data_IF_013984515507
#
_entry.id   IF_013984515507
#
_cell.length_a   1.000
_cell.length_b   1.000
_cell.length_c   1.000
_cell.angle_alpha   90.00
_cell.angle_beta   90.00
_cell.angle_gamma   90.00
#
_symmetry.space_group_name_H-M   'P 1'
#
loop_
_entity.id
_entity.type
_entity.pdbx_description
1 polymer ?
#
# COMPACT_ATOMS: atom_id res chain seq x y z
N UNK A 1 12.45 0.49 4.98
CA UNK A 1 12.29 0.36 6.68
C UNK A 1 12.20 1.72 6.90
N UNK A 2 10.41 1.54 7.78
CA UNK A 2 9.98 2.94 7.90
C UNK A 2 11.24 3.09 9.40
N UNK A 3 11.55 4.53 9.52
CA UNK A 3 12.47 5.32 10.25
C UNK A 3 11.91 5.77 11.82
N UNK A 4 12.07 5.64 12.82
CA UNK A 4 11.42 5.98 14.03
C UNK A 4 12.00 7.71 14.12
N UNK A 5 11.70 8.64 13.19
CA UNK A 5 11.96 9.84 13.72
C UNK A 5 11.03 10.59 14.34
N UNK A 6 11.75 11.49 15.20
CA UNK A 6 10.14 12.55 16.00
C UNK A 6 9.34 12.62 14.84
N UNK A 7 9.21 13.10 14.08
CA UNK A 7 8.08 13.68 12.77
C UNK A 7 7.25 12.49 12.93
N UNK A 8 7.90 11.28 12.50
CA UNK A 8 6.52 10.29 12.33
C UNK A 8 6.17 9.89 13.40
N UNK A 9 6.38 10.23 14.63
CA UNK A 9 5.54 9.96 16.06
C UNK A 9 4.60 10.83 16.01
N UNK A 10 4.81 12.30 15.79
CA UNK A 10 4.08 13.19 15.83
C UNK A 10 3.31 13.07 14.54
N UNK A 11 3.34 12.73 13.37
CA UNK A 11 2.12 12.21 12.51
C UNK A 11 1.35 11.24 13.01
N UNK A 12 1.84 9.98 13.59
CA UNK A 12 1.28 8.87 13.78
C UNK A 12 0.52 9.11 15.10
N UNK A 13 0.43 10.23 15.84
CA UNK A 13 -0.18 10.29 16.98
C UNK A 13 -1.46 10.81 16.65
N UNK A 14 -1.85 11.02 15.63
CA UNK A 14 -2.78 12.35 15.21
C UNK A 14 -3.72 11.44 14.41
N UNK A 15 -3.22 10.41 13.97
CA UNK A 15 -4.24 9.19 13.14
C UNK A 15 -5.02 8.86 13.45
N UNK A 16 -5.65 8.25 12.79
CA UNK A 16 -6.85 7.43 13.26
C UNK A 16 -7.10 6.22 12.19
N UNK A 17 -7.15 4.88 13.31
CA UNK A 17 -7.08 3.57 12.26
C UNK A 17 -8.73 3.50 11.57
N UNK A 18 -9.38 3.48 10.32
CA UNK A 18 -10.37 3.15 9.73
C UNK A 18 -10.96 1.39 10.66
N UNK A 19 -12.05 1.31 10.68
CA UNK A 19 -12.69 0.50 10.75
C UNK A 19 -13.20 -0.08 9.62
N UNK A 20 -12.46 -1.34 9.56
CA UNK A 20 -13.49 -1.87 8.27
C UNK A 20 -13.38 -3.91 8.49
N UNK A 21 -14.32 -4.15 8.35
CA UNK A 21 -14.72 -6.05 8.49
C UNK A 21 -13.08 -6.27 6.71
N UNK A 22 -13.17 -8.07 7.15
CA UNK A 22 -12.20 -8.32 6.05
C UNK A 22 -12.68 -8.33 5.30
N UNK A 23 -13.97 -8.78 4.50
CA UNK A 23 -14.76 -8.67 3.35
C UNK A 23 -15.07 -7.24 2.94
N UNK A 24 -15.32 -5.81 3.74
CA UNK A 24 -15.40 -4.58 3.15
C UNK A 24 -13.83 -4.46 2.32
N UNK A 25 -12.75 -5.31 2.92
CA UNK A 25 -11.10 -4.66 2.90
C UNK A 25 -10.85 -5.15 1.37
N UNK A 26 -11.35 -6.08 1.58
CA UNK A 26 -11.52 -7.85 0.23
C UNK A 26 -11.57 -6.66 -0.90
N UNK A 27 -13.34 -6.12 -1.12
CA UNK A 27 -13.60 -5.60 -1.81
C UNK A 27 -13.46 -4.37 -2.45
N UNK A 28 -12.35 -3.44 -1.17
CA UNK A 28 -11.99 -2.12 -1.55
C UNK A 28 -10.81 -2.21 -2.58
N UNK A 29 -9.88 -3.59 -2.05
CA UNK A 29 -8.59 -3.92 -2.84
C UNK A 29 -8.87 -5.04 -4.52
N UNK A 30 -10.24 -5.70 -4.46
CA UNK A 30 -10.19 -5.96 -5.82
C UNK A 30 -10.88 -5.47 -6.25
N UNK A 31 -11.79 -4.20 -6.25
CA UNK A 31 -12.35 -2.74 -6.85
C UNK A 31 -11.08 -1.83 -7.43
N UNK A 32 -9.88 -2.00 -6.60
CA UNK A 32 -8.90 -1.00 -6.87
C UNK A 32 -7.94 -1.83 -8.13
N UNK A 33 -7.89 -3.12 -8.03
CA UNK A 33 -6.96 -3.77 -8.59
C UNK A 33 -7.56 -4.35 -9.65
N UNK A 34 -8.86 -4.57 -10.23
CA UNK A 34 -9.73 -4.60 -11.46
C UNK A 34 -9.33 -2.75 -12.00
N UNK A 35 -10.23 -1.93 -11.42
CA UNK A 35 -9.89 -0.83 -11.97
C UNK A 35 -8.53 -0.53 -12.72
N UNK A 36 -7.10 -0.94 -11.99
CA UNK A 36 -6.19 -0.83 -12.42
C UNK A 36 -5.57 -2.02 -13.48
N UNK A 37 -6.48 -2.74 -13.45
CA UNK A 37 -5.74 -3.72 -14.32
C UNK A 37 -6.11 -3.27 -15.92
N UNK A 38 -7.17 -2.97 -16.09
CA UNK A 38 -8.09 -2.07 -17.30
C UNK A 38 -7.06 -0.87 -17.74
N UNK A 39 -6.64 -0.17 -16.37
CA UNK A 39 -5.75 1.18 -17.19
C UNK A 39 -4.57 0.50 -17.62
N UNK A 40 -4.01 -0.28 -17.04
CA UNK A 40 -2.73 -0.73 -17.12
C UNK A 40 -1.60 -1.36 -18.30
N UNK A 41 -3.34 -2.37 -18.68
CA UNK A 41 -3.40 -2.89 -19.51
C UNK A 41 -2.89 -5.06 -18.85
N UNK A 42 -2.92 -5.20 -17.79
CA UNK A 42 -2.49 -6.01 -17.62
C UNK A 42 -2.88 -6.79 -16.40
N UNK A 43 -2.99 -7.83 -15.97
CA UNK A 43 -4.12 -9.01 -15.47
C UNK A 43 -3.13 -9.91 -14.03
N UNK A 44 -3.52 -9.52 -12.90
CA UNK A 44 -2.48 -10.17 -12.37
C UNK A 44 -2.80 -11.67 -11.74
N UNK A 45 -2.03 -12.51 -11.76
CA UNK A 45 -2.28 -14.15 -11.61
C UNK A 45 -2.93 -14.62 -10.27
N UNK A 46 -2.91 -13.69 -9.35
CA UNK A 46 -3.54 -13.91 -8.03
C UNK A 46 -3.40 -12.53 -7.23
N UNK A 47 -4.25 -12.49 -6.35
CA UNK A 47 -4.37 -11.83 -5.13
C UNK A 47 -4.27 -12.48 -3.70
N UNK A 48 -4.09 -12.20 -3.27
CA UNK A 48 -3.79 -12.62 -1.84
C UNK A 48 -3.47 -11.72 -0.35
N UNK A 49 -4.13 -12.04 0.43
CA UNK A 49 -3.99 -11.04 1.94
C UNK A 49 -3.07 -11.89 3.30
N UNK A 50 -2.53 -11.53 3.55
CA UNK A 50 -1.73 -11.92 4.45
C UNK A 50 -1.14 -10.70 5.42
N UNK A 51 -0.46 -10.69 6.53
CA UNK A 51 0.02 -10.31 7.76
C UNK A 51 1.47 -10.39 7.24
N UNK A 52 1.55 -9.12 7.11
CA UNK A 52 3.28 -9.09 6.60
C UNK A 52 4.27 -8.19 7.52
N UNK A 53 5.51 -8.50 7.78
CA UNK A 53 6.55 -7.93 8.78
C UNK A 53 6.76 -6.62 8.66
N UNK A 54 7.24 -6.35 7.28
CA UNK A 54 8.15 -5.56 6.68
C UNK A 54 7.73 -4.95 5.29
N UNK A 55 6.58 -4.76 4.58
CA UNK A 55 6.08 -4.37 3.75
C UNK A 55 4.46 -4.31 3.89
N UNK A 56 4.11 -3.43 2.96
CA UNK A 56 2.43 -3.16 2.72
C UNK A 56 1.50 -4.05 1.65
N UNK A 57 3.09 -4.44 0.47
CA UNK A 57 2.53 -5.33 -0.30
C UNK A 57 3.56 -6.41 -0.73
N UNK A 58 3.53 -6.96 -1.74
CA UNK A 58 4.81 -7.26 -3.03
C UNK A 58 3.92 -7.83 -4.26
N UNK A 59 4.48 -7.99 -5.31
CA UNK A 59 4.44 -8.58 -6.37
C UNK A 59 4.93 -9.83 -6.65
N UNK A 60 5.57 -10.93 -7.12
CA UNK A 60 6.12 -12.00 -7.62
C UNK A 60 6.65 -11.34 -9.22
N UNK A 61 7.45 -11.93 -9.71
CA UNK A 61 8.14 -12.16 -11.14
C UNK A 61 7.03 -13.12 -12.06
N UNK A 62 6.36 -13.76 -11.18
CA UNK A 62 4.90 -14.61 -11.71
C UNK A 62 3.19 -13.49 -11.98
N UNK A 63 3.61 -12.45 -11.41
CA UNK A 63 2.35 -11.82 -11.59
C UNK A 63 1.63 -11.64 -10.24
N UNK A 64 2.11 -12.14 -8.74
CA UNK A 64 1.42 -12.77 -7.96
C UNK A 64 1.08 -11.61 -7.10
N UNK A 65 0.23 -10.85 -6.81
CA UNK A 65 -0.36 -9.55 -5.59
C UNK A 65 -0.36 -10.06 -4.32
N UNK A 66 0.43 -9.93 -3.20
CA UNK A 66 0.13 -10.02 -1.64
C UNK A 66 0.07 -8.70 -1.15
N UNK A 67 -1.10 -8.33 -0.32
CA UNK A 67 -1.39 -7.41 0.62
C UNK A 67 -1.40 -7.42 1.79
N UNK A 68 -0.70 -6.52 2.89
CA UNK A 68 -1.09 -6.14 4.05
C UNK A 68 -2.34 -6.63 4.33
N UNK A 69 -2.72 -7.32 5.31
CA UNK A 69 -3.88 -7.55 6.18
C UNK A 69 -3.51 -6.02 7.03
N UNK A 70 -2.87 -5.47 7.26
CA UNK A 70 -3.03 -3.82 8.06
C UNK A 70 -3.11 -2.67 7.43
N UNK A 71 -3.52 -3.24 5.85
CA UNK A 71 -3.99 -2.59 4.88
C UNK A 71 -5.55 -1.55 5.41
N UNK A 72 -6.18 -2.94 5.97
CA UNK A 72 -7.81 -3.02 6.24
C UNK A 72 -7.76 -1.56 7.42
N UNK A 73 -6.74 -1.30 8.22
CA UNK A 73 -6.81 -0.06 8.95
C UNK A 73 -6.42 1.18 7.91
N UNK A 74 -6.34 1.11 7.05
CA UNK A 74 -5.74 2.61 6.58
C UNK A 74 -6.71 3.54 6.04
N UNK A 75 -6.87 5.02 5.38
CA UNK A 75 -7.90 5.48 4.82
C UNK A 75 -7.63 4.69 3.07
N UNK A 76 -8.27 4.97 2.68
CA UNK A 76 -8.84 4.24 1.02
C UNK A 76 -7.80 4.99 -0.05
N UNK A 77 -7.38 6.19 -0.04
CA UNK A 77 -6.15 6.67 -0.43
C UNK A 77 -4.60 6.08 -0.82
N UNK A 78 -5.01 5.62 0.82
CA UNK A 78 -3.31 4.86 1.27
C UNK A 78 -3.36 3.32 0.64
N UNK A 79 -4.64 3.07 0.94
CA UNK A 79 -4.80 1.08 0.00
C UNK A 79 -4.67 1.34 -1.64
N UNK A 80 -5.63 2.55 -2.08
CA UNK A 80 -5.48 2.93 -3.63
C UNK A 80 -3.94 2.97 -3.63
N UNK A 81 -3.04 3.53 -3.13
CA UNK A 81 -1.50 3.99 -4.02
C UNK A 81 -0.88 2.79 -3.63
N UNK A 82 -1.15 1.30 -2.34
CA UNK A 82 -0.10 -0.09 -2.38
C UNK A 82 -0.92 -0.41 -3.39
N UNK A 83 -2.17 -0.41 -3.91
CA UNK A 83 -2.62 -1.62 -4.59
C UNK A 83 -2.08 -0.79 -5.81
N UNK A 84 -2.00 0.10 -6.40
CA UNK A 84 -1.33 0.80 -7.26
C UNK A 84 0.02 0.42 -7.34
N UNK A 85 0.81 0.61 -6.12
CA UNK A 85 2.67 0.04 -6.39
C UNK A 85 2.45 -1.04 -6.55
N UNK A 86 1.80 -2.19 -6.19
CA UNK A 86 1.87 -3.70 -6.78
C UNK A 86 1.35 -3.95 -7.71
N UNK A 87 0.61 -3.14 -8.61
CA UNK A 87 0.40 -3.45 -10.33
C UNK A 87 1.14 -2.66 -10.79
N UNK A 88 1.68 -1.75 -10.80
CA UNK A 88 2.77 -1.39 -11.61
C UNK A 88 4.01 -1.94 -11.78
N UNK A 89 4.24 -3.08 -10.48
CA UNK A 89 5.25 -4.08 -10.87
C UNK A 89 5.10 -5.12 -11.28
N UNK A 90 3.83 -5.18 -11.92
CA UNK A 90 3.16 -5.94 -14.03
C UNK A 90 3.55 -5.36 -14.67
N UNK A 91 3.79 -3.95 -14.84
CA UNK A 91 4.41 -3.70 -16.14
C UNK A 91 5.84 -3.50 -16.01
N UNK A 92 6.57 -3.13 -14.56
CA UNK A 92 8.29 -3.07 -14.23
C UNK A 92 8.44 -3.58 -12.93
N UNK A 93 9.10 -4.97 -13.03
CA UNK A 93 9.69 -5.17 -12.10
C UNK A 93 9.84 -4.41 -10.72
N UNK A 94 11.21 -3.75 -11.34
CA UNK A 94 12.40 -3.17 -10.69
C UNK A 94 11.59 -1.25 -10.16
N UNK A 95 12.22 -0.82 -9.19
CA UNK A 95 11.80 0.67 -8.84
C UNK A 95 12.43 1.56 -9.48
N UNK A 96 12.63 1.28 -11.12
CA UNK A 96 13.55 2.04 -12.04
C UNK A 96 12.79 3.34 -12.49
N UNK A 97 13.59 4.28 -13.23
CA UNK A 97 12.72 5.63 -13.97
C UNK A 97 11.41 5.06 -14.17
N UNK A 98 11.53 4.29 -14.88
CA UNK A 98 10.18 3.65 -15.91
C UNK A 98 8.50 3.05 -14.49
N UNK A 99 9.60 2.50 -13.43
CA UNK A 99 8.34 2.52 -12.70
C UNK A 99 8.01 3.68 -11.84
N UNK A 100 8.75 5.04 -11.82
CA UNK A 100 8.28 5.79 -10.85
C UNK A 100 7.69 6.60 -11.34
N UNK A 101 7.93 6.76 -13.17
CA UNK A 101 6.66 7.38 -14.21
C UNK A 101 5.50 7.15 -14.49
N UNK A 102 4.86 5.72 -13.65
CA UNK A 102 3.66 5.25 -13.68
C UNK A 102 3.48 5.31 -12.69
N UNK A 103 4.14 5.43 -11.55
CA UNK A 103 3.60 5.61 -9.85
C UNK A 103 3.04 7.36 -10.06
N UNK A 104 4.01 8.37 -10.44
CA UNK A 104 3.86 9.88 -10.88
C UNK A 104 2.94 9.93 -11.57
N UNK A 105 2.17 9.57 -12.80
CA UNK A 105 1.47 9.60 -13.70
C UNK A 105 -0.44 9.43 -12.85
N UNK A 106 -0.03 9.12 -11.65
CA UNK A 106 -1.51 9.36 -10.78
C UNK A 106 -1.18 9.61 -9.55
N UNK A 107 -0.22 9.77 -8.70
CA UNK A 107 -0.28 10.04 -7.49
C UNK A 107 0.54 11.77 -7.03
N UNK A 108 1.45 11.61 -8.22
CA UNK A 108 2.18 13.15 -8.34
C UNK A 108 3.03 13.81 -6.65
N UNK A 109 2.76 13.86 -5.23
CA UNK A 109 3.71 13.75 -4.59
C UNK A 109 3.83 12.04 -3.44
N UNK A 110 4.54 11.40 -4.06
CA UNK A 110 5.06 10.21 -3.41
C UNK A 110 5.27 10.74 -2.32
N UNK A 111 5.90 11.35 -1.73
CA UNK A 111 6.43 11.74 -0.48
C UNK A 111 5.37 11.87 0.63
N UNK A 112 3.95 12.41 -0.45
CA UNK A 112 3.09 12.04 1.01
C UNK A 112 2.41 10.88 1.44
N UNK A 113 2.36 9.89 0.19
CA UNK A 113 2.06 8.87 0.80
C UNK A 113 3.41 7.77 1.25
N UNK A 114 4.61 8.15 1.06
CA UNK A 114 5.35 7.52 2.02
C UNK A 114 5.44 7.87 3.50
N UNK A 115 5.16 9.31 3.73
CA UNK A 115 5.19 9.72 5.17
C UNK A 115 3.93 9.22 5.63
N UNK A 116 3.35 9.43 5.09
CA UNK A 116 1.84 8.79 6.15
C UNK A 116 1.49 7.03 5.79
N UNK A 117 2.00 6.11 5.21
CA UNK A 117 2.44 4.83 5.46
C UNK A 117 3.59 4.56 6.63
N UNK A 118 4.36 5.75 6.51
CA UNK A 118 5.46 5.49 7.82
C UNK A 118 4.47 5.49 9.12
N UNK A 119 3.57 6.28 9.04
CA UNK A 119 3.12 7.05 10.43
C UNK A 119 2.06 6.19 11.05
N UNK A 120 1.32 4.94 9.97
CA UNK A 120 0.44 4.27 10.03
C UNK A 120 1.08 2.85 10.37
N UNK A 121 2.19 2.34 9.68
CA UNK A 121 2.85 1.42 9.74
C UNK A 121 3.61 1.04 11.79
N UNK A 122 3.84 2.63 12.00
CA UNK A 122 4.47 3.06 13.44
C UNK A 122 2.92 2.74 14.50
N UNK A 123 1.49 3.53 13.95
CA UNK A 123 0.58 3.18 14.99
C UNK A 123 0.62 1.97 14.98
N UNK A 124 0.40 1.24 13.62
CA UNK A 124 -0.31 -0.16 13.63
C UNK A 124 0.59 -1.08 14.59
N UNK A 125 2.08 -1.32 14.29
CA UNK A 125 2.98 -1.36 15.00
C UNK A 125 3.39 -1.53 16.37
N UNK A 126 2.85 -0.42 17.41
CA UNK A 126 2.57 -0.48 18.28
C UNK A 126 4.01 -0.01 19.10
N UNK A 127 4.40 0.80 18.90
CA UNK A 127 5.69 1.36 19.79
C UNK A 127 4.98 2.79 20.41
N UNK A 128 4.01 2.82 20.77
CA UNK A 128 3.39 3.19 21.94
C UNK A 128 3.38 2.80 23.28
N UNK A 129 4.53 2.90 24.17
CA UNK A 129 4.74 2.14 25.20
C UNK A 129 3.48 2.66 25.67
N UNK A 130 2.54 1.39 26.54
CA UNK A 130 2.15 1.21 27.76
C UNK A 130 2.67 0.78 28.98
#
# INVERSE_FOLDING_TARGET
RYTDSLATIENATSKKLVERTDDEFRQLVLSFTSKMADELGVCPEKVTFRKMRTKWGSCSSKGRLNFNRHLMDLPEDLVEYVVFHEMAHLVELRHSPRFWQIIDSRFGDRSHYDRELSAYWYLIQGHVKK
#
